data_IF_937357294920
#
_entry.id   IF_937357294920
#
_cell.length_a   1.000
_cell.length_b   1.000
_cell.length_c   1.000
_cell.angle_alpha   90.00
_cell.angle_beta   90.00
_cell.angle_gamma   90.00
#
_symmetry.space_group_name_H-M   'P 1'
#
loop_
_entity.id
_entity.type
_entity.pdbx_description
1 polymer ?
#
# COMPACT_ATOMS: atom_id res chain seq x y z
N UNK A 1 13.78 24.89 -8.63
CA UNK A 1 13.56 23.95 -7.36
C UNK A 1 13.60 22.60 -7.41
N UNK A 2 15.01 22.03 -7.02
CA UNK A 2 14.96 20.40 -7.17
C UNK A 2 13.86 20.05 -6.23
N UNK A 3 12.82 18.96 -6.95
CA UNK A 3 12.23 18.62 -5.90
C UNK A 3 12.81 16.71 -6.02
N UNK A 4 13.51 17.28 -5.03
CA UNK A 4 14.21 15.76 -4.50
C UNK A 4 13.22 14.64 -4.04
N UNK A 5 12.73 13.66 -5.02
CA UNK A 5 11.58 12.58 -4.67
C UNK A 5 12.44 11.26 -3.43
N UNK A 6 12.47 12.26 -2.68
CA UNK A 6 13.10 11.01 -1.53
C UNK A 6 12.00 9.40 -1.79
N UNK A 7 12.78 8.49 -2.16
CA UNK A 7 12.41 7.07 -2.65
C UNK A 7 11.79 6.35 -1.21
N UNK A 8 10.63 6.07 -1.26
CA UNK A 8 10.13 4.69 -0.26
C UNK A 8 10.88 3.70 -0.13
N UNK A 9 12.28 3.48 0.91
CA UNK A 9 13.09 2.52 0.97
C UNK A 9 12.09 1.65 1.93
N UNK A 10 11.44 0.85 1.54
CA UNK A 10 11.11 -0.39 2.02
C UNK A 10 12.07 -1.06 2.57
N UNK A 11 12.22 -0.93 4.25
CA UNK A 11 13.30 -1.48 4.78
C UNK A 11 12.77 -2.64 5.70
N UNK A 12 13.19 -3.76 5.64
CA UNK A 12 12.04 -4.88 6.70
C UNK A 12 11.69 -4.83 8.17
N UNK A 13 12.46 -3.56 8.87
CA UNK A 13 12.31 -3.19 10.10
C UNK A 13 11.09 -2.52 10.33
N UNK A 14 10.57 -1.94 9.07
CA UNK A 14 9.12 -0.73 9.17
C UNK A 14 8.04 -1.96 8.81
N UNK A 15 8.29 -3.10 8.64
CA UNK A 15 7.20 -3.99 8.32
C UNK A 15 6.43 -4.48 9.98
N UNK A 16 5.59 -3.93 9.94
CA UNK A 16 4.58 -4.19 11.17
C UNK A 16 3.71 -5.38 10.65
N UNK A 17 3.10 -5.76 9.83
CA UNK A 17 2.48 -7.35 9.68
C UNK A 17 2.39 -7.33 8.03
N UNK A 18 2.36 -8.70 7.89
CA UNK A 18 2.71 -9.21 6.34
C UNK A 18 1.47 -10.33 6.01
N UNK A 19 0.54 -10.28 5.43
CA UNK A 19 -0.60 -11.75 5.08
C UNK A 19 -0.86 -11.59 4.28
N UNK A 20 -1.52 -13.14 4.06
CA UNK A 20 -2.35 -13.51 2.40
C UNK A 20 -3.73 -13.49 2.58
N UNK A 21 -4.25 -12.98 1.42
CA UNK A 21 -5.76 -12.86 1.13
C UNK A 21 -6.17 -13.64 -0.07
N UNK A 22 -6.38 -15.10 -0.03
CA UNK A 22 -5.87 -15.49 -1.46
C UNK A 22 -5.17 -15.36 -2.09
N UNK A 23 -5.07 -14.84 -3.43
CA UNK A 23 -3.85 -14.36 -3.92
C UNK A 23 -3.18 -13.38 -3.97
N UNK A 24 -3.70 -12.45 -3.25
CA UNK A 24 -3.11 -10.90 -2.45
C UNK A 24 -2.53 -11.03 -1.83
N UNK A 25 -1.22 -10.41 -2.02
CA UNK A 25 -0.26 -10.30 -0.45
C UNK A 25 -0.18 -8.94 0.03
N UNK A 26 -0.56 -8.78 1.42
CA UNK A 26 -0.86 -7.63 2.04
C UNK A 26 0.83 -7.22 3.11
N UNK A 27 1.14 -6.24 2.76
CA UNK A 27 2.47 -5.96 3.83
C UNK A 27 1.83 -4.28 4.27
N UNK A 28 1.83 -4.60 5.17
CA UNK A 28 1.70 -3.12 6.27
C UNK A 28 2.90 -2.41 6.90
N UNK A 29 3.52 -1.38 6.31
CA UNK A 29 4.97 -0.91 6.95
C UNK A 29 4.45 0.65 7.73
N UNK A 30 5.03 0.50 8.88
CA UNK A 30 4.82 1.99 9.44
C UNK A 30 5.37 3.33 8.96
N UNK A 31 6.20 3.24 8.48
CA UNK A 31 6.62 4.53 7.17
C UNK A 31 6.01 4.56 6.28
N UNK A 32 4.78 3.71 5.43
CA UNK A 32 4.68 3.78 4.66
C UNK A 32 4.19 4.68 3.78
N UNK A 33 3.16 5.74 4.54
CA UNK A 33 3.07 7.17 4.82
C UNK A 33 3.77 8.46 5.60
N UNK A 34 4.94 8.29 6.57
CA UNK A 34 5.60 9.17 6.27
C UNK A 34 6.06 9.68 5.44
N UNK A 35 6.12 11.24 5.71
CA UNK A 35 6.25 12.45 5.29
C UNK A 35 5.51 12.58 4.05
N UNK A 36 4.22 12.60 3.98
CA UNK A 36 3.11 12.57 3.12
C UNK A 36 1.97 13.38 3.39
N UNK A 37 1.22 14.12 2.63
CA UNK A 37 0.23 14.92 2.94
C UNK A 37 -0.74 13.84 2.73
N UNK A 38 -1.88 14.90 3.51
CA UNK A 38 -3.39 13.61 3.39
C UNK A 38 -3.88 13.51 2.19
N UNK A 39 -3.54 14.21 1.07
CA UNK A 39 -4.11 14.32 -0.41
C UNK A 39 -2.83 12.96 -1.02
N UNK A 40 -1.77 12.83 -0.93
CA UNK A 40 -1.18 11.79 -0.88
C UNK A 40 -1.50 10.31 -0.50
N UNK A 41 -1.67 10.84 1.07
CA UNK A 41 -2.22 9.64 1.27
C UNK A 41 -3.46 8.90 0.96
N UNK A 42 -4.27 10.06 0.24
CA UNK A 42 -5.34 9.24 -0.23
C UNK A 42 -5.06 8.38 -1.55
N UNK A 43 -4.72 9.15 -2.17
CA UNK A 43 -4.67 9.24 -3.41
C UNK A 43 -3.72 7.48 -3.61
N UNK A 44 -3.13 7.39 -2.43
CA UNK A 44 -2.48 5.68 -1.88
C UNK A 44 -3.67 4.55 -2.10
N UNK A 45 -4.06 5.27 -0.65
CA UNK A 45 -5.48 4.41 -0.15
C UNK A 45 -6.38 4.29 -1.48
N UNK A 46 -6.59 5.11 -2.27
CA UNK A 46 -7.94 4.22 -3.25
C UNK A 46 -6.94 3.74 -4.16
N UNK A 47 -5.86 3.18 -4.64
CA UNK A 47 -5.01 2.26 -5.11
C UNK A 47 -5.26 1.72 -4.60
N UNK A 48 -4.69 1.44 -3.14
CA UNK A 48 -4.67 0.01 -2.29
C UNK A 48 -6.13 -0.72 -2.91
N UNK A 49 -7.49 0.35 -1.92
CA UNK A 49 -8.63 0.12 -1.95
C UNK A 49 -9.01 -0.76 -3.53
N UNK A 50 -8.85 -0.28 -4.69
CA UNK A 50 -9.02 -0.48 -5.83
C UNK A 50 -8.60 -2.21 -6.00
N UNK A 51 -7.40 -2.30 -5.59
CA UNK A 51 -6.41 -3.57 -6.18
C UNK A 51 -7.33 -4.83 -4.68
N UNK A 52 -7.98 -4.50 -4.26
CA UNK A 52 -8.36 -5.16 -2.87
C UNK A 52 -9.80 -5.74 -3.78
N UNK A 53 -10.25 -4.67 -3.67
CA UNK A 53 -11.73 -4.51 -4.08
C UNK A 53 -11.62 -5.74 -5.76
N UNK A 54 -10.80 -5.58 -6.61
CA UNK A 54 -10.78 -6.14 -7.55
C UNK A 54 -10.36 -7.87 -7.42
N UNK A 55 -9.17 -8.34 -6.54
CA UNK A 55 -8.84 -8.87 -6.14
C UNK A 55 -10.05 -10.10 -5.14
N UNK A 56 -11.10 -9.21 -4.72
CA UNK A 56 -12.16 -10.06 -3.91
C UNK A 56 -13.31 -10.04 -4.79
N UNK A 57 -13.19 -9.26 -6.12
CA UNK A 57 -14.69 -9.71 -6.98
C UNK A 57 -14.12 -10.92 -8.15
N UNK A 58 -12.48 -10.81 -8.37
CA UNK A 58 -12.68 -12.57 -8.70
C UNK A 58 -12.73 -13.31 -8.09
N UNK A 59 -12.52 -13.79 -6.80
CA UNK A 59 -13.03 -14.65 -5.57
C UNK A 59 -13.95 -14.94 -5.59
N UNK A 60 -15.18 -14.07 -5.67
CA UNK A 60 -16.50 -14.46 -5.76
C UNK A 60 -16.86 -14.86 -6.68
N UNK A 61 -16.55 -14.94 -8.08
CA UNK A 61 -16.62 -15.32 -9.30
C UNK A 61 -16.31 -16.77 -9.48
N UNK A 62 -15.98 -17.79 -8.41
CA UNK A 62 -16.09 -18.84 -8.53
C UNK A 62 -16.89 -19.71 -7.19
#
# INVERSE_FOLDING_TARGET
MLVMKKEIVEREEDLVEEFKIGNVHIKIYDTYCKNKTPEEIQVILDRCSYIASEALSRQKSI
#
